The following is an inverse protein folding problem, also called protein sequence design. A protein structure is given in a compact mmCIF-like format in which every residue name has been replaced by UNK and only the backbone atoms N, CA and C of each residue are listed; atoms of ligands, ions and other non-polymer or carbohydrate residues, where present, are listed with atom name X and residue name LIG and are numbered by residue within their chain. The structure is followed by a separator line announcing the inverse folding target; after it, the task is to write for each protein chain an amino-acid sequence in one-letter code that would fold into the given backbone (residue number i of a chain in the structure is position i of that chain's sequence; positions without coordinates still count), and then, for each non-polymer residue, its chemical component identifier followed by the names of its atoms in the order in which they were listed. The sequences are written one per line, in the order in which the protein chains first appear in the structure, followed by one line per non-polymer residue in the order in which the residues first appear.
data_IF_466495953571
#
_entry.id   IF_466495953571
#
_cell.length_a   1.000
_cell.length_b   1.000
_cell.length_c   1.000
_cell.angle_alpha   90.00
_cell.angle_beta   90.00
_cell.angle_gamma   90.00
#
_symmetry.space_group_name_H-M   'P 1'
#
loop_
_entity.id
_entity.type
_entity.pdbx_description
1 polymer ?
#
# COMPACT_ATOMS: atom_id res chain seq x y z
N UNK A 1 3.01 2.22 27.88
CA UNK A 1 2.16 3.44 27.33
C UNK A 1 2.78 3.79 25.82
N UNK A 2 1.92 3.18 24.66
CA UNK A 2 2.09 3.25 23.39
C UNK A 2 1.67 4.83 23.15
N UNK A 3 2.62 5.30 22.47
CA UNK A 3 2.55 6.95 21.91
C UNK A 3 1.51 6.58 21.28
N UNK A 4 0.27 7.43 21.12
CA UNK A 4 -0.49 7.72 20.52
C UNK A 4 -0.54 7.97 19.06
N UNK A 5 0.71 8.57 18.28
CA UNK A 5 1.38 9.09 17.68
C UNK A 5 1.25 7.41 16.24
N UNK A 6 2.06 6.30 17.40
CA UNK A 6 2.34 5.46 16.67
C UNK A 6 1.59 3.82 16.63
N UNK A 7 0.06 4.81 16.23
CA UNK A 7 -1.00 3.65 16.23
C UNK A 7 -1.16 3.80 14.87
N UNK A 8 -1.78 3.24 13.87
CA UNK A 8 -2.40 2.68 12.57
C UNK A 8 -0.68 3.48 11.29
N UNK A 9 0.53 3.19 12.24
CA UNK A 9 1.66 3.41 10.98
C UNK A 9 1.30 2.96 9.36
N UNK A 10 0.92 1.21 9.80
CA UNK A 10 0.53 0.68 8.58
C UNK A 10 -0.24 1.79 7.35
N UNK A 11 -1.02 2.37 7.77
CA UNK A 11 -1.31 3.24 6.70
C UNK A 11 -0.53 4.05 5.53
N UNK A 12 0.08 4.31 6.37
CA UNK A 12 1.29 5.14 5.34
C UNK A 12 2.13 4.53 3.93
N UNK A 13 2.10 3.02 4.09
CA UNK A 13 2.60 1.63 3.42
C UNK A 13 1.59 2.27 1.93
N UNK A 14 0.61 2.04 2.34
CA UNK A 14 -0.46 2.40 1.27
C UNK A 14 -1.32 3.62 0.72
N UNK A 15 -1.01 4.46 1.59
CA UNK A 15 -1.99 5.82 1.30
C UNK A 15 -0.96 6.90 1.22
N UNK A 16 -1.05 7.84 0.27
CA UNK A 16 -0.15 9.00 0.49
C UNK A 16 -0.57 10.13 1.64
N UNK A 17 -0.65 9.58 2.96
CA UNK A 17 -0.82 10.53 4.01
C UNK A 17 -0.27 11.92 4.19
N UNK A 18 0.89 12.13 3.11
CA UNK A 18 1.40 13.79 2.78
C UNK A 18 0.12 14.03 2.45
N UNK A 19 -0.43 14.14 1.46
CA UNK A 19 -0.84 15.10 0.32
C UNK A 19 -2.63 14.90 0.97
N UNK A 20 -2.79 13.64 1.15
CA UNK A 20 -4.06 13.66 2.17
C UNK A 20 -4.13 14.47 3.11
N UNK A 21 -3.12 14.71 3.90
CA UNK A 21 -2.99 15.46 5.38
C UNK A 21 -3.09 17.39 5.02
N UNK A 22 -2.80 17.23 3.83
CA UNK A 22 -2.28 19.00 3.04
C UNK A 22 -4.12 19.13 2.93
N UNK A 23 -4.33 18.39 1.88
CA UNK A 23 -5.49 18.41 1.21
C UNK A 23 -6.89 18.47 2.04
N UNK A 24 -6.78 17.82 2.61
CA UNK A 24 -7.86 17.39 3.88
C UNK A 24 -8.16 19.35 5.11
N UNK A 25 -6.46 19.46 5.46
CA UNK A 25 -6.26 20.69 5.80
C UNK A 25 -6.77 21.87 5.01
N UNK A 26 -6.44 21.92 3.68
CA UNK A 26 -6.90 22.57 2.91
C UNK A 26 -8.61 23.16 2.69
N UNK A 27 -9.51 21.76 2.60
CA UNK A 27 -10.97 21.03 2.36
C UNK A 27 -11.33 22.04 3.89
N UNK A 28 -10.92 22.12 5.02
CA UNK A 28 -10.74 22.33 6.22
C UNK A 28 -11.06 24.05 6.22
N UNK A 29 -10.04 24.46 5.76
CA UNK A 29 -9.54 25.72 5.68
C UNK A 29 -8.42 25.56 7.17
N UNK A 30 -7.82 24.58 8.33
CA UNK A 30 -7.67 24.65 8.83
C UNK A 30 -6.68 23.40 9.38
N UNK A 31 -5.55 23.00 10.03
CA UNK A 31 -4.75 22.35 9.96
C UNK A 31 -5.30 20.98 10.39
N UNK A 32 -5.68 19.42 9.95
CA UNK A 32 -5.38 19.04 11.21
C UNK A 32 -4.96 18.69 12.78
N UNK A 33 -5.84 18.47 13.47
CA UNK A 33 -5.27 17.87 14.81
C UNK A 33 -4.73 16.45 14.75
N UNK A 34 -3.87 16.24 16.02
CA UNK A 34 -3.13 14.62 16.15
C UNK A 34 -4.04 13.98 15.83
N UNK A 35 -5.47 14.09 16.89
CA UNK A 35 -6.80 12.81 16.94
C UNK A 35 -7.15 12.64 15.97
N UNK A 36 -7.20 13.87 14.70
CA UNK A 36 -8.07 13.66 13.59
C UNK A 36 -7.01 12.72 12.64
N UNK A 37 -5.81 12.98 12.51
CA UNK A 37 -4.82 12.22 12.06
C UNK A 37 -4.68 11.18 12.05
N UNK A 38 -4.73 10.97 13.43
CA UNK A 38 -4.79 9.77 13.88
C UNK A 38 -6.17 8.28 13.70
N UNK A 39 -7.36 9.49 14.20
CA UNK A 39 -8.83 8.21 13.32
C UNK A 39 -8.61 8.23 12.16
N UNK A 40 -8.07 9.61 10.87
CA UNK A 40 -7.59 9.28 9.67
C UNK A 40 -7.12 7.93 9.07
N UNK A 41 -5.74 7.45 9.68
CA UNK A 41 -5.25 6.32 9.29
C UNK A 41 -5.78 5.13 10.15
N UNK A 42 -6.79 5.51 11.24
CA UNK A 42 -7.49 4.27 11.71
C UNK A 42 -8.41 4.12 10.56
N UNK A 43 -8.99 4.62 9.46
CA UNK A 43 -10.07 4.11 8.94
C UNK A 43 -9.04 4.17 7.35
N UNK A 44 -8.15 4.48 6.70
CA UNK A 44 -7.44 4.08 6.07
C UNK A 44 -6.88 2.43 5.92
N UNK A 45 -6.66 2.21 7.35
CA UNK A 45 -6.09 0.70 7.75
C UNK A 45 -7.04 -0.08 7.62
N UNK A 46 -8.52 0.14 7.42
CA UNK A 46 -9.60 -1.11 7.43
C UNK A 46 -10.17 -1.12 8.79
N UNK A 47 -10.16 -0.38 9.73
CA UNK A 47 -10.60 -0.61 11.05
C UNK A 47 -12.05 0.11 11.15
N UNK A 48 -13.25 0.10 11.70
CA UNK A 48 -14.27 0.84 12.08
C UNK A 48 -14.21 1.78 13.05
N UNK A 49 -15.02 2.44 13.16
CA UNK A 49 -15.50 3.22 14.67
C UNK A 49 -15.05 2.75 15.93
N UNK A 50 -15.89 1.91 15.72
CA UNK A 50 -15.72 0.64 16.88
C UNK A 50 -14.53 -0.06 17.20
N UNK A 51 -14.06 -0.64 16.27
CA UNK A 51 -12.37 -0.95 16.34
C UNK A 51 -10.97 0.36 16.87
N UNK A 52 -11.42 0.99 16.24
CA UNK A 52 -10.58 2.55 16.29
C UNK A 52 -10.90 3.01 17.90
N UNK A 53 -12.04 3.32 18.80
CA UNK A 53 -12.65 3.74 19.82
C UNK A 53 -12.09 2.29 20.95
N UNK A 54 -11.68 1.88 20.28
CA UNK A 54 -10.95 -0.03 21.51
C UNK A 54 -9.33 0.25 21.82
N UNK A 55 -8.91 0.79 20.50
CA UNK A 55 -7.40 0.46 19.89
C UNK A 55 -7.15 1.95 20.58
N UNK A 56 -7.93 2.93 20.48
CA UNK A 56 -7.30 4.22 21.42
C UNK A 56 -8.21 4.19 22.84
N UNK A 57 -8.67 3.40 23.37
CA UNK A 57 -9.38 3.00 24.69
C UNK A 57 -10.41 4.29 24.94
N UNK A 58 -11.31 4.79 24.07
CA UNK A 58 -12.04 5.88 24.00
C UNK A 58 -13.01 5.14 23.70
N UNK A 59 -14.40 5.91 24.12
CA UNK A 59 -15.80 5.76 23.95
C UNK A 59 -16.02 5.60 22.63
N UNK A 60 -16.56 4.47 22.12
CA UNK A 60 -17.25 4.46 20.58
C UNK A 60 -18.02 5.79 20.12
N UNK A 61 -18.93 5.79 20.83
CA UNK A 61 -20.30 6.98 20.44
C UNK A 61 -19.37 8.42 20.24
N UNK A 62 -18.41 8.43 21.04
CA UNK A 62 -17.59 9.56 20.83
C UNK A 62 -16.98 9.49 19.54
N UNK A 63 -16.23 8.47 19.31
CA UNK A 63 -15.38 8.41 17.86
C UNK A 63 -16.21 8.46 16.53
N UNK A 64 -17.65 8.02 16.95
CA UNK A 64 -18.13 8.13 15.58
C UNK A 64 -19.00 9.50 15.25
N UNK A 65 -19.52 10.17 16.56
CA UNK A 65 -19.81 11.37 16.42
C UNK A 65 -18.47 12.40 15.88
N UNK A 66 -17.11 12.37 16.52
CA UNK A 66 -15.99 12.77 15.58
C UNK A 66 -15.85 12.60 14.60
N UNK A 67 -15.90 11.41 13.72
CA UNK A 67 -15.46 11.35 12.56
C UNK A 67 -16.83 11.70 11.89
N UNK A 68 -17.92 11.74 11.90
CA UNK A 68 -19.18 12.36 11.11
C UNK A 68 -19.13 13.64 10.90
N UNK A 69 -18.68 14.33 12.34
CA UNK A 69 -19.02 15.72 12.40
C UNK A 69 -17.75 16.31 11.99
N UNK A 70 -16.92 15.89 11.56
CA UNK A 70 -15.17 15.62 11.37
C UNK A 70 -14.74 15.57 10.16
N UNK A 71 -13.62 14.33 10.19
CA UNK A 71 -13.79 13.66 8.89
C UNK A 71 -14.13 13.34 7.36
N UNK A 72 -15.67 12.57 7.99
CA UNK A 72 -16.55 12.67 7.13
C UNK A 72 -16.79 13.99 5.88
N UNK A 73 -16.80 15.00 7.04
CA UNK A 73 -17.05 16.38 6.21
C UNK A 73 -15.96 17.00 5.19
N UNK A 74 -14.82 16.88 5.90
CA UNK A 74 -13.73 17.04 5.27
C UNK A 74 -13.61 16.22 4.52
N UNK A 75 -13.72 15.09 4.33
CA UNK A 75 -13.58 14.16 2.74
C UNK A 75 -14.96 14.72 1.50
N UNK A 76 -15.79 14.89 2.20
CA UNK A 76 -17.04 14.98 1.38
C UNK A 76 -16.65 16.46 0.58
N UNK A 77 -15.91 17.19 1.27
CA UNK A 77 -16.01 18.57 0.98
C UNK A 77 -14.61 18.70 -0.40
N UNK A 78 -13.91 17.67 0.16
CA UNK A 78 -12.36 17.57 -0.59
C UNK A 78 -12.46 16.67 -1.88
N UNK A 79 -13.80 15.75 -1.86
CA UNK A 79 -13.62 14.28 -3.55
C UNK A 79 -15.46 15.22 -3.80
N UNK A 80 -15.49 16.55 -3.81
CA UNK A 80 -16.87 16.76 -4.10
C UNK A 80 -18.33 15.92 -4.25
N UNK A 81 -18.06 15.05 -3.16
CA UNK A 81 -19.51 14.61 -2.95
C UNK A 81 -20.17 15.05 -1.36
N UNK A 82 -20.24 16.46 -1.38
CA UNK A 82 -21.04 17.19 -0.87
C UNK A 82 -22.81 16.68 0.04
N UNK A 83 -23.14 16.66 -1.06
CA UNK A 83 -24.83 16.00 -1.31
C UNK A 83 -24.92 14.54 -0.85
N UNK A 84 -23.60 13.42 -1.32
CA UNK A 84 -24.03 11.74 -1.03
C UNK A 84 -24.10 11.76 0.87
N UNK A 85 -24.79 10.79 0.86
CA UNK A 85 -25.13 10.18 2.43
C UNK A 85 -23.46 9.44 2.54
N UNK A 86 -22.91 9.03 3.56
CA UNK A 86 -22.17 8.36 4.23
C UNK A 86 -22.42 7.20 4.49
N UNK A 87 -23.18 6.33 4.00
CA UNK A 87 -24.06 5.32 4.69
C UNK A 87 -23.00 4.14 5.23
N UNK A 88 -21.73 3.95 4.72
CA UNK A 88 -20.94 3.05 5.52
C UNK A 88 -19.51 4.11 5.58
N UNK A 89 -18.41 3.77 6.70
CA UNK A 89 -17.76 4.33 6.98
C UNK A 89 -16.56 3.90 5.46
N UNK A 90 -16.99 2.76 5.08
CA UNK A 90 -16.01 2.10 3.98
C UNK A 90 -16.04 3.43 2.63
N UNK A 91 -17.09 3.95 2.42
CA UNK A 91 -17.31 5.14 1.31
C UNK A 91 -16.05 5.97 1.57
N UNK A 92 -15.89 6.30 2.70
CA UNK A 92 -14.89 7.26 3.11
C UNK A 92 -13.10 6.55 2.09
N UNK A 93 -13.28 5.46 2.57
CA UNK A 93 -11.43 5.02 1.94
C UNK A 93 -11.92 4.70 0.37
N UNK A 94 -13.36 4.35 -0.21
CA UNK A 94 -13.49 4.36 -1.48
C UNK A 94 -13.10 5.53 -1.98
N UNK A 95 -14.01 6.61 -1.78
CA UNK A 95 -13.80 8.15 -2.18
C UNK A 95 -12.05 8.76 -2.30
N UNK A 96 -11.58 8.49 -1.15
CA UNK A 96 -10.01 8.68 -1.22
C UNK A 96 -9.38 7.89 -2.54
N UNK A 97 -9.28 6.71 -2.30
CA UNK A 97 -9.24 5.49 -3.53
C UNK A 97 -9.33 6.82 -4.83
N UNK A 98 -10.99 6.81 -5.06
CA UNK A 98 -11.25 7.03 -6.53
C UNK A 98 -10.21 8.67 -6.94
N UNK A 99 -10.01 8.94 -5.63
CA UNK A 99 -9.06 10.09 -5.49
C UNK A 99 -7.84 10.78 -5.81
N UNK A 100 -6.98 9.15 -5.98
CA UNK A 100 -5.62 9.33 -6.43
C UNK A 100 -4.50 8.91 -5.10
N UNK A 101 -5.57 9.08 -3.78
CA UNK A 101 -4.70 8.87 -3.24
C UNK A 101 -4.01 7.92 -2.35
N UNK A 102 -4.36 6.40 -2.79
CA UNK A 102 -3.99 5.30 -2.76
C UNK A 102 -2.60 5.28 -3.02
N UNK A 103 -1.73 4.89 -2.68
CA UNK A 103 -0.34 4.48 -3.47
C UNK A 103 -0.43 3.57 -4.37
N UNK A 104 0.01 3.46 -5.35
CA UNK A 104 -0.16 2.73 -6.19
C UNK A 104 1.01 1.32 -5.76
N UNK A 105 0.64 0.27 -5.52
CA UNK A 105 1.67 -0.94 -5.08
C UNK A 105 2.17 -0.92 -6.16
N UNK A 106 3.04 0.30 -7.21
CA UNK A 106 4.56 -0.80 -7.92
C UNK A 106 5.36 -1.99 -7.25
N UNK A 107 4.52 -3.04 -7.51
CA UNK A 107 4.68 -4.37 -7.72
C UNK A 107 6.49 -4.43 -7.95
N UNK A 108 7.60 -3.82 -7.55
CA UNK A 108 8.85 -3.35 -7.68
C UNK A 108 9.02 -4.89 -7.07
N UNK A 109 9.42 -6.13 -7.92
CA UNK A 109 9.79 -7.38 -7.79
C UNK A 109 11.44 -6.97 -7.56
N UNK A 110 12.11 -7.13 -6.30
CA UNK A 110 13.29 -6.94 -6.30
C UNK A 110 13.76 -8.15 -6.45
N UNK A 111 14.42 -8.22 -8.17
CA UNK A 111 15.16 -9.60 -8.13
C UNK A 111 16.35 -9.79 -7.78
N UNK A 112 16.49 -10.18 -6.16
CA UNK A 112 17.86 -10.40 -5.69
C UNK A 112 18.65 -11.08 -6.80
N UNK A 113 19.89 -10.27 -7.26
CA UNK A 113 20.99 -10.09 -7.92
C UNK A 113 21.86 -11.84 -8.37
N UNK A 114 21.34 -12.69 -8.14
CA UNK A 114 21.61 -13.89 -8.70
C UNK A 114 21.19 -14.31 -9.61
N UNK A 115 20.30 -14.20 -10.70
CA UNK A 115 19.82 -15.04 -11.92
C UNK A 115 20.63 -14.29 -13.29
N UNK A 116 21.28 -15.22 -13.99
CA UNK A 116 21.94 -15.25 -14.91
C UNK A 116 20.88 -15.10 -16.23
N UNK A 117 19.39 -15.09 -16.20
CA UNK A 117 18.84 -15.06 -16.65
C UNK A 117 17.83 -13.83 -17.08
N UNK A 118 17.68 -13.12 -18.35
CA UNK A 118 16.94 -11.88 -18.58
C UNK A 118 15.60 -12.91 -18.82
N UNK A 119 15.02 -12.07 -17.49
CA UNK A 119 13.67 -12.38 -17.32
C UNK A 119 12.52 -11.46 -18.22
N UNK A 120 11.78 -11.59 -19.25
CA UNK A 120 11.38 -10.81 -19.70
C UNK A 120 9.82 -10.59 -19.26
N UNK A 121 9.09 -10.54 -18.53
CA UNK A 121 7.57 -10.18 -18.67
C UNK A 121 6.94 -9.19 -19.47
N UNK A 122 6.06 -9.89 -20.14
CA UNK A 122 5.45 -9.19 -20.91
C UNK A 122 4.00 -8.33 -20.92
N UNK A 123 3.56 -9.26 -20.34
CA UNK A 123 1.90 -9.21 -19.77
C UNK A 123 1.24 -10.19 -18.86
N UNK A 124 1.03 -9.63 -17.48
CA UNK A 124 -0.09 -10.38 -16.87
C UNK A 124 -1.49 -10.37 -17.04
N UNK A 125 -2.18 -11.32 -16.80
CA UNK A 125 -3.74 -11.04 -17.08
C UNK A 125 -4.15 -11.17 -15.45
N UNK A 126 -5.06 -10.55 -14.55
CA UNK A 126 -5.23 -11.02 -13.32
C UNK A 126 -6.64 -10.78 -13.50
N UNK A 127 -7.65 -12.01 -13.50
CA UNK A 127 -8.55 -11.64 -12.74
C UNK A 127 -9.34 -12.54 -11.99
N UNK A 128 -10.69 -12.38 -11.64
CA UNK A 128 -11.16 -12.62 -10.02
C UNK A 128 -12.23 -13.29 -10.92
N UNK A 129 -12.31 -14.88 -9.84
CA UNK A 129 -13.81 -15.42 -10.47
C UNK A 129 -14.29 -16.54 -9.40
N UNK A 130 -15.18 -16.64 -8.57
CA UNK A 130 -16.01 -17.31 -7.99
C UNK A 130 -14.77 -17.79 -6.38
N UNK A 131 -14.15 -16.15 -6.19
CA UNK A 131 -13.65 -16.43 -5.12
C UNK A 131 -12.11 -16.99 -4.97
N UNK A 132 -12.03 -17.21 -6.24
CA UNK A 132 -10.62 -17.06 -7.02
C UNK A 132 -9.69 -16.53 -7.34
N UNK A 133 -8.53 -16.08 -7.29
CA UNK A 133 -7.13 -15.49 -7.73
C UNK A 133 -6.97 -16.03 -9.17
N UNK A 134 -6.98 -15.68 -10.63
CA UNK A 134 -6.47 -16.39 -11.58
C UNK A 134 -5.33 -15.38 -11.74
N UNK A 135 -4.27 -15.82 -12.47
CA UNK A 135 -3.13 -15.01 -12.87
C UNK A 135 -2.23 -15.71 -14.10
N UNK A 136 -2.67 -15.16 -14.66
CA UNK A 136 -2.45 -15.56 -16.52
C UNK A 136 -0.93 -14.75 -16.55
N UNK A 137 0.12 -15.54 -16.50
CA UNK A 137 1.54 -15.11 -16.76
C UNK A 137 2.06 -15.62 -18.45
N UNK A 138 2.85 -14.67 -19.02
CA UNK A 138 3.33 -15.09 -20.09
C UNK A 138 4.77 -14.80 -19.73
N UNK A 139 5.84 -16.02 -19.67
CA UNK A 139 7.25 -15.74 -19.38
C UNK A 139 8.19 -16.50 -20.19
N UNK A 140 8.76 -15.72 -20.69
CA UNK A 140 9.63 -16.26 -21.64
C UNK A 140 11.30 -15.65 -20.47
N UNK A 141 11.75 -17.15 -20.57
CA UNK A 141 13.27 -17.85 -20.47
C UNK A 141 14.45 -17.87 -20.99
N UNK A 142 15.11 -17.10 -21.11
CA UNK A 142 16.29 -17.50 -21.92
C UNK A 142 17.66 -17.44 -20.90
N UNK A 143 18.28 -18.94 -21.16
CA UNK A 143 19.16 -18.97 -20.24
C UNK A 143 20.35 -19.36 -21.30
N UNK A 144 21.17 -19.06 -21.68
CA UNK A 144 22.60 -19.29 -22.00
C UNK A 144 22.97 -20.48 -21.73
N UNK A 145 23.03 -21.13 -23.22
CA UNK A 145 23.93 -22.88 -22.28
C UNK A 145 25.26 -22.13 -22.25
N UNK A 146 26.04 -22.53 -21.10
CA UNK A 146 27.32 -22.48 -21.26
C UNK A 146 27.81 -24.01 -22.25
N UNK A 147 28.82 -23.24 -23.18
CA UNK A 147 29.39 -24.33 -23.89
C UNK A 147 30.83 -24.26 -22.78
N UNK A 148 30.78 -26.10 -22.94
CA UNK A 148 32.09 -26.47 -22.17
C UNK A 148 32.82 -26.49 -23.25
N UNK A 149 34.01 -25.46 -22.57
CA UNK A 149 35.26 -25.11 -23.09
C UNK A 149 36.22 -26.07 -22.34
N UNK A 150 36.72 -26.99 -22.30
CA UNK A 150 37.74 -27.59 -22.38
C UNK A 150 38.91 -27.08 -20.62
N UNK A 151 38.66 -27.22 -19.57
CA UNK A 151 39.68 -27.20 -18.71
C UNK A 151 40.77 -28.92 -18.96
N UNK A 152 41.34 -27.91 -19.83
CA UNK A 152 43.04 -29.18 -20.22
C UNK A 152 43.97 -28.74 -19.36
N UNK A 153 43.78 -29.04 -18.40
CA UNK A 153 45.21 -28.60 -17.14
C UNK A 153 46.31 -29.83 -17.72
N UNK A 154 47.02 -28.80 -18.33
CA UNK A 154 48.39 -29.30 -19.17
C UNK A 154 48.83 -29.68 -17.78
N UNK A 155 49.62 -30.52 -17.36
CA UNK A 155 50.75 -31.33 -16.55
C UNK A 155 51.81 -31.29 -17.17
N UNK A 156 52.38 -29.97 -17.13
CA UNK A 156 54.27 -29.68 -17.69
C UNK A 156 54.84 -30.60 -16.25
N UNK A 157 55.39 -31.59 -17.13
CA UNK A 157 56.53 -32.23 -16.17
C UNK A 157 57.50 -31.39 -15.96
N UNK A 158 58.27 -31.48 -15.16
CA UNK A 158 59.64 -30.54 -14.40
C UNK A 158 60.17 -31.67 -14.11
N UNK A 159 60.92 -32.43 -14.83
CA UNK A 159 62.27 -33.11 -14.48
C UNK A 159 63.68 -32.66 -14.28
N UNK A 160 64.26 -32.37 -13.25
CA UNK A 160 65.58 -32.01 -13.37
C UNK A 160 66.52 -30.56 -13.39
N UNK A 161 67.82 -30.29 -12.37
CA UNK A 161 69.02 -30.81 -12.40
C UNK A 161 68.93 -31.09 -10.87
#
# INVERSE_FOLDING_TARGET
MTSIDQQFTQAAKYWDLETLYTDISSAKGKRLTPVEKLHLRGLLCGYSPAEIAEKLNKNIKGVEVDLCNTLYKYVKNLVDKSDEKVENWRNITEWLEEAGYKNQISNQIKLSDNLPVELLVKKTNISFDNNKIIVDINLRIVASSISEELIIEKFNTNGKS
#
